data_IF_288855048554
#
_entry.id   IF_288855048554
#
_cell.length_a   1.000
_cell.length_b   1.000
_cell.length_c   1.000
_cell.angle_alpha   90.00
_cell.angle_beta   90.00
_cell.angle_gamma   90.00
#
_symmetry.space_group_name_H-M   'P 1'
#
loop_
_entity.id
_entity.type
_entity.pdbx_description
1 polymer ?
#
# COMPACT_ATOMS: atom_id res chain seq x y z
N UNK A 1 15.13 -33.64 63.47
CA UNK A 1 16.52 -32.83 63.32
C UNK A 1 16.94 -32.90 61.85
N UNK A 2 16.94 -31.89 61.06
CA UNK A 2 17.64 -32.21 59.54
C UNK A 2 18.82 -31.20 59.97
N UNK A 3 19.72 -31.75 58.99
CA UNK A 3 21.18 -31.90 58.76
C UNK A 3 21.38 -30.74 57.96
N UNK A 4 21.85 -29.53 58.07
CA UNK A 4 22.15 -28.12 57.01
C UNK A 4 23.42 -28.70 56.88
N UNK A 5 24.07 -28.94 55.95
CA UNK A 5 25.11 -29.15 55.26
C UNK A 5 25.63 -27.90 54.54
N UNK A 6 26.26 -26.67 55.34
CA UNK A 6 26.96 -26.09 54.38
C UNK A 6 27.64 -26.62 53.07
N UNK A 7 27.25 -26.10 52.39
CA UNK A 7 28.15 -26.09 50.85
C UNK A 7 28.52 -24.98 50.13
N UNK A 8 30.10 -24.90 50.26
CA UNK A 8 30.45 -23.59 50.02
C UNK A 8 29.67 -22.66 49.87
N UNK A 9 29.73 -21.24 51.29
CA UNK A 9 30.12 -19.78 50.82
C UNK A 9 28.90 -18.99 49.98
N UNK A 10 28.06 -19.56 49.66
CA UNK A 10 26.65 -18.30 49.24
C UNK A 10 25.65 -19.32 48.50
N UNK A 11 25.49 -20.44 48.85
CA UNK A 11 24.29 -21.51 48.88
C UNK A 11 23.88 -22.42 49.92
N UNK A 12 22.53 -21.52 50.81
CA UNK A 12 22.26 -22.63 51.57
C UNK A 12 21.23 -23.12 50.59
N UNK A 13 21.10 -24.98 51.28
CA UNK A 13 20.76 -25.65 50.52
C UNK A 13 19.14 -26.20 51.76
N UNK A 14 17.78 -25.59 51.60
CA UNK A 14 17.41 -26.07 51.92
C UNK A 14 15.91 -27.40 51.08
N UNK A 15 16.12 -28.43 52.03
CA UNK A 15 15.27 -29.50 51.38
C UNK A 15 13.75 -29.39 51.93
N UNK A 16 12.93 -28.86 51.00
CA UNK A 16 11.28 -29.18 51.76
C UNK A 16 10.36 -29.91 50.56
N UNK A 17 10.23 -31.11 51.07
CA UNK A 17 9.80 -32.31 50.77
C UNK A 17 10.43 -33.50 49.20
N UNK A 18 11.60 -33.61 49.85
CA UNK A 18 12.40 -34.13 49.17
C UNK A 18 13.48 -33.56 47.98
N UNK A 19 13.00 -32.65 47.43
CA UNK A 19 13.49 -31.95 46.28
C UNK A 19 14.29 -30.11 46.93
N UNK A 20 15.53 -30.92 46.21
CA UNK A 20 16.48 -29.62 46.38
C UNK A 20 16.16 -28.13 45.98
N UNK A 21 15.61 -27.36 46.23
CA UNK A 21 15.13 -25.84 45.69
C UNK A 21 15.48 -24.76 45.55
N UNK A 22 16.54 -24.71 46.35
CA UNK A 22 17.68 -23.05 46.69
C UNK A 22 18.68 -23.12 46.04
N UNK A 23 18.96 -23.33 44.67
CA UNK A 23 19.78 -23.40 43.27
C UNK A 23 18.95 -22.66 42.14
N UNK A 24 17.74 -22.80 42.63
CA UNK A 24 16.78 -22.49 41.05
C UNK A 24 15.77 -21.00 40.73
N UNK A 25 15.69 -20.57 42.24
CA UNK A 25 15.41 -19.33 42.42
C UNK A 25 16.51 -18.46 41.75
N UNK A 26 17.51 -18.01 41.72
CA UNK A 26 18.04 -16.89 41.32
C UNK A 26 18.19 -17.02 39.37
N UNK A 27 18.17 -18.17 39.14
CA UNK A 27 17.86 -18.56 38.03
C UNK A 27 16.37 -17.96 37.51
N UNK A 28 15.56 -19.08 38.24
CA UNK A 28 14.21 -18.45 37.98
C UNK A 28 13.89 -16.75 37.70
N UNK A 29 14.83 -16.23 38.44
CA UNK A 29 14.69 -14.65 38.47
C UNK A 29 15.51 -13.82 37.59
N UNK A 30 16.54 -14.35 36.93
CA UNK A 30 17.38 -14.00 36.11
C UNK A 30 16.21 -14.39 34.37
N UNK A 31 16.07 -15.71 34.10
CA UNK A 31 14.87 -16.27 33.21
C UNK A 31 13.70 -15.35 33.33
N UNK A 32 12.98 -14.66 34.89
CA UNK A 32 11.94 -13.99 34.67
C UNK A 32 12.40 -12.37 33.79
N UNK A 33 13.57 -12.25 33.97
CA UNK A 33 13.74 -10.86 33.99
C UNK A 33 14.16 -10.77 32.38
N UNK A 34 14.74 -11.87 31.80
CA UNK A 34 15.07 -11.91 30.43
C UNK A 34 13.62 -12.11 29.63
N UNK A 35 12.37 -12.76 30.60
CA UNK A 35 11.61 -12.77 29.61
C UNK A 35 10.85 -11.84 29.90
N UNK A 36 10.51 -11.31 30.35
CA UNK A 36 9.88 -9.33 30.75
C UNK A 36 10.58 -8.75 29.82
N UNK A 37 11.69 -8.84 29.45
CA UNK A 37 12.57 -7.64 28.61
C UNK A 37 11.86 -8.02 27.16
N UNK A 38 11.67 -9.40 26.98
CA UNK A 38 11.63 -10.31 25.70
C UNK A 38 9.74 -9.94 25.41
N UNK A 39 9.28 -9.99 26.37
CA UNK A 39 7.69 -9.10 26.30
C UNK A 39 7.43 -8.21 26.28
N UNK A 40 8.23 -6.81 26.82
CA UNK A 40 8.35 -5.67 26.66
C UNK A 40 8.71 -5.43 25.26
N UNK A 41 9.58 -5.58 24.63
CA UNK A 41 10.49 -5.75 23.45
C UNK A 41 9.26 -5.66 22.46
N UNK A 42 8.65 -6.83 22.66
CA UNK A 42 7.94 -7.56 21.80
C UNK A 42 6.68 -6.48 21.21
N UNK A 43 6.23 -6.51 22.82
CA UNK A 43 4.94 -5.43 23.06
C UNK A 43 5.03 -3.79 22.33
N UNK A 44 6.50 -3.39 22.42
CA UNK A 44 6.63 -2.14 21.89
C UNK A 44 7.25 -2.44 19.99
N UNK A 45 7.30 -3.34 19.71
CA UNK A 45 7.59 -4.03 18.34
C UNK A 45 5.82 -3.71 17.44
N UNK A 46 4.89 -4.65 17.99
CA UNK A 46 3.51 -4.80 17.97
C UNK A 46 2.78 -3.62 18.15
N UNK A 47 2.85 -2.49 19.26
CA UNK A 47 2.05 -1.75 19.38
C UNK A 47 2.94 -0.04 19.46
N UNK A 48 4.00 -0.16 19.30
CA UNK A 48 4.70 0.55 19.27
C UNK A 48 4.94 1.43 20.87
N UNK A 49 5.83 2.64 20.95
CA UNK A 49 6.12 3.47 22.04
C UNK A 49 6.04 4.72 21.61
N UNK A 50 5.87 5.45 22.94
CA UNK A 50 5.85 7.10 22.89
C UNK A 50 7.06 7.48 22.96
N UNK A 51 8.37 6.49 23.74
CA UNK A 51 9.18 7.12 23.95
C UNK A 51 10.27 7.13 22.98
N UNK A 52 9.98 6.31 22.01
CA UNK A 52 10.94 5.57 20.73
C UNK A 52 10.24 6.78 19.70
N UNK A 53 9.13 6.96 19.68
CA UNK A 53 7.83 7.39 18.34
C UNK A 53 7.68 6.37 17.52
N UNK A 54 8.25 5.29 17.93
CA UNK A 54 7.65 4.22 17.28
C UNK A 54 6.12 4.40 17.02
N UNK A 55 5.72 3.92 16.01
CA UNK A 55 4.20 3.38 15.65
C UNK A 55 3.91 2.20 15.71
N UNK A 56 5.10 1.01 15.86
CA UNK A 56 5.04 -0.38 15.67
C UNK A 56 4.01 -0.87 14.41
N UNK A 57 3.80 -2.45 14.57
CA UNK A 57 3.13 -2.90 13.32
C UNK A 57 1.15 -2.54 13.16
N UNK A 58 1.29 -2.17 15.05
CA UNK A 58 -0.44 -1.67 14.50
C UNK A 58 -0.11 -0.34 13.74
N UNK A 59 0.28 0.77 14.07
CA UNK A 59 0.09 1.90 13.41
C UNK A 59 0.80 1.91 12.12
N UNK A 60 1.44 1.01 11.53
CA UNK A 60 2.24 0.77 10.08
C UNK A 60 0.74 0.67 9.63
N UNK A 61 0.03 -0.73 10.18
CA UNK A 61 -1.50 -0.95 9.72
C UNK A 61 -2.27 0.18 9.24
N UNK A 62 -2.31 0.85 10.52
CA UNK A 62 -3.38 1.98 10.49
C UNK A 62 -2.86 3.04 9.34
N UNK A 63 -1.89 3.30 9.22
CA UNK A 63 -0.99 3.94 8.30
C UNK A 63 -1.21 3.35 6.75
N UNK A 64 -0.95 2.37 6.56
CA UNK A 64 -2.39 1.74 5.39
C UNK A 64 -3.20 1.76 5.46
N UNK A 65 -4.10 1.26 5.89
CA UNK A 65 -5.89 1.43 6.01
C UNK A 65 -6.39 2.58 5.86
N UNK A 66 -5.44 3.71 6.41
CA UNK A 66 -6.00 5.04 5.95
C UNK A 66 -5.36 5.35 4.30
N UNK A 67 -4.39 4.95 3.90
CA UNK A 67 -4.21 5.46 2.22
C UNK A 67 -5.14 4.59 1.61
N UNK A 68 -5.22 3.43 1.86
CA UNK A 68 -6.66 2.42 0.97
C UNK A 68 -7.91 3.39 1.11
N UNK A 69 -8.43 3.74 2.64
CA UNK A 69 -9.57 4.70 2.58
C UNK A 69 -9.39 6.62 1.76
N UNK A 70 -8.63 6.76 1.43
CA UNK A 70 -8.70 7.94 1.12
C UNK A 70 -8.92 8.06 -0.24
N UNK A 71 -9.64 9.41 -0.30
CA UNK A 71 -10.32 9.39 -1.86
C UNK A 71 -9.04 9.01 -3.08
N UNK A 72 -7.57 8.84 -3.15
CA UNK A 72 -6.57 9.59 -3.81
C UNK A 72 -6.43 8.11 -4.36
N UNK A 73 -6.50 6.82 -3.32
CA UNK A 73 -7.16 5.05 -4.05
C UNK A 73 -8.64 4.99 -4.08
N UNK A 74 -9.09 5.51 -4.28
CA UNK A 74 -10.71 5.44 -4.60
C UNK A 74 -11.60 5.30 -3.49
N UNK A 75 -11.06 5.31 -2.61
CA UNK A 75 -11.83 5.28 -1.07
C UNK A 75 -13.09 6.30 -0.78
N UNK A 76 -14.08 5.98 0.32
CA UNK A 76 -14.84 7.35 0.77
C UNK A 76 -14.12 8.04 1.88
N UNK A 77 -13.08 8.54 2.06
CA UNK A 77 -12.52 9.38 2.69
C UNK A 77 -12.87 9.24 4.24
N UNK A 78 -13.90 7.86 4.32
CA UNK A 78 -13.81 7.59 5.86
C UNK A 78 -13.40 6.91 6.29
N UNK A 79 -12.11 6.63 7.13
CA UNK A 79 -11.62 5.37 7.97
C UNK A 79 -12.42 4.78 8.89
N UNK A 80 -12.77 3.75 8.96
CA UNK A 80 -13.35 3.03 10.21
C UNK A 80 -12.33 1.87 10.99
N UNK A 81 -11.46 2.44 11.70
CA UNK A 81 -10.22 1.75 12.39
C UNK A 81 -11.34 0.73 13.70
N UNK A 82 -11.26 -0.70 13.55
CA UNK A 82 -12.04 -0.92 14.77
C UNK A 82 -11.12 -1.90 15.43
N UNK A 83 -9.58 -2.32 15.11
CA UNK A 83 -8.90 -3.21 16.14
C UNK A 83 -8.17 -2.43 17.57
N UNK A 84 -9.05 -2.83 18.49
CA UNK A 84 -8.74 -2.20 19.77
C UNK A 84 -7.03 -2.35 20.21
N UNK A 85 -6.53 -1.38 21.01
CA UNK A 85 -5.37 -1.41 21.40
C UNK A 85 -5.37 -1.75 22.79
N UNK A 86 -5.07 -3.17 23.19
CA UNK A 86 -5.18 -3.84 24.38
C UNK A 86 -3.76 -4.58 24.60
N UNK A 87 -2.97 -3.68 25.08
CA UNK A 87 -1.32 -3.95 26.16
C UNK A 87 -1.61 -5.27 27.40
N UNK A 88 -0.98 -6.35 26.98
CA UNK A 88 -0.85 -7.63 27.42
C UNK A 88 -0.53 -6.90 29.06
N UNK A 89 0.17 -6.40 29.40
CA UNK A 89 1.53 -5.63 30.16
C UNK A 89 0.76 -4.98 31.04
N UNK A 90 -0.03 -3.88 30.60
CA UNK A 90 -0.45 -2.97 31.64
C UNK A 90 -1.47 -3.41 32.53
N UNK A 91 -1.62 -4.62 32.31
CA UNK A 91 -2.52 -5.10 33.63
C UNK A 91 -1.34 -6.07 34.97
N UNK A 92 -0.28 -5.90 34.62
CA UNK A 92 0.85 -6.07 35.76
C UNK A 92 1.23 -5.09 36.84
N UNK A 93 0.87 -5.69 38.14
CA UNK A 93 1.54 -5.00 39.18
C UNK A 93 3.40 -4.86 39.26
N UNK A 94 3.99 -3.71 39.18
CA UNK A 94 5.28 -3.70 39.88
C UNK A 94 5.73 -4.26 40.49
N UNK A 95 6.00 -5.34 40.86
CA UNK A 95 6.52 -5.58 42.12
C UNK A 95 7.92 -5.24 42.20
N UNK A 96 8.36 -4.48 43.58
CA UNK A 96 10.00 -4.10 43.83
C UNK A 96 10.63 -5.67 44.28
N UNK A 97 11.23 -6.10 43.81
CA UNK A 97 12.55 -7.03 44.07
C UNK A 97 13.32 -6.86 44.75
N UNK A 98 13.69 -6.54 46.14
CA UNK A 98 14.75 -5.96 47.05
C UNK A 98 15.22 -6.99 47.35
N UNK A 99 16.33 -6.69 47.84
CA UNK A 99 17.46 -7.53 48.83
C UNK A 99 17.46 -6.50 49.91
N UNK A 100 17.26 -7.28 51.12
CA UNK A 100 17.37 -6.87 52.69
C UNK A 100 19.12 -6.20 52.92
N UNK A 101 18.39 -5.48 53.95
CA UNK A 101 19.97 -5.42 54.55
C UNK A 101 20.61 -6.87 55.02
N UNK A 102 20.53 -8.08 54.76
CA UNK A 102 21.03 -8.80 54.86
C UNK A 102 21.25 -9.87 53.69
N UNK A 103 21.12 -8.69 52.52
CA UNK A 103 21.15 -9.61 51.00
C UNK A 103 19.92 -11.04 50.81
N UNK A 104 19.48 -10.90 51.83
CA UNK A 104 18.10 -11.46 51.50
C UNK A 104 17.84 -11.33 50.63
N UNK A 105 17.03 -11.86 49.42
CA UNK A 105 15.99 -11.74 48.36
C UNK A 105 14.81 -11.56 49.23
N UNK A 106 14.03 -10.26 49.71
CA UNK A 106 12.83 -10.12 50.49
C UNK A 106 11.82 -9.91 49.11
N UNK A 107 10.78 -10.84 49.39
CA UNK A 107 9.86 -10.55 48.30
C UNK A 107 9.48 -11.62 46.95
N UNK A 108 10.05 -12.26 47.32
CA UNK A 108 9.21 -13.99 46.30
C UNK A 108 9.20 -14.99 47.22
N UNK A 109 7.58 -15.33 46.88
CA UNK A 109 7.36 -16.31 47.49
C UNK A 109 7.16 -17.61 46.18
N UNK A 110 7.70 -18.93 46.23
CA UNK A 110 8.03 -19.53 45.06
C UNK A 110 7.07 -19.88 44.60
N UNK A 111 5.82 -19.86 45.00
CA UNK A 111 4.55 -20.03 44.38
C UNK A 111 4.28 -19.00 43.34
N UNK A 112 4.56 -17.37 43.49
CA UNK A 112 4.41 -16.51 42.56
C UNK A 112 5.28 -16.60 41.11
N UNK A 113 6.72 -16.60 41.69
CA UNK A 113 7.20 -16.90 40.64
C UNK A 113 7.21 -17.82 39.36
N UNK A 114 6.92 -19.03 39.90
CA UNK A 114 6.03 -20.03 38.19
C UNK A 114 5.21 -19.17 38.02
N UNK A 115 4.02 -18.91 38.27
CA UNK A 115 2.99 -18.65 37.89
C UNK A 115 3.36 -17.11 37.07
N UNK A 116 4.34 -16.28 37.44
CA UNK A 116 4.75 -15.44 36.50
C UNK A 116 5.08 -16.08 35.56
N UNK A 117 6.02 -16.64 35.36
CA UNK A 117 6.90 -16.93 34.40
C UNK A 117 5.72 -17.43 33.20
N UNK A 118 4.99 -18.70 33.96
CA UNK A 118 3.66 -19.21 32.77
C UNK A 118 3.51 -18.14 32.45
N UNK A 119 2.43 -16.78 32.86
CA UNK A 119 1.62 -15.71 32.69
C UNK A 119 2.51 -14.50 31.37
N UNK A 120 3.97 -14.45 31.92
CA UNK A 120 4.62 -13.87 30.78
C UNK A 120 5.21 -14.77 29.87
N UNK A 121 4.99 -16.16 29.84
CA UNK A 121 4.96 -16.89 28.31
C UNK A 121 3.57 -16.77 27.59
N UNK A 122 2.37 -16.82 28.37
CA UNK A 122 1.39 -16.58 27.71
C UNK A 122 1.43 -15.27 26.84
N UNK A 123 1.83 -14.11 27.57
CA UNK A 123 1.98 -12.79 26.77
C UNK A 123 2.66 -13.11 25.88
N UNK A 124 3.88 -13.16 25.65
CA UNK A 124 5.09 -14.27 24.66
C UNK A 124 4.52 -14.32 23.58
N UNK A 125 3.48 -15.27 23.91
CA UNK A 125 2.54 -16.30 22.76
C UNK A 125 1.56 -15.72 22.21
N UNK A 126 0.49 -14.62 22.72
CA UNK A 126 -0.25 -14.10 22.23
C UNK A 126 0.24 -12.60 21.82
N UNK A 127 1.47 -12.22 21.87
CA UNK A 127 2.01 -11.01 21.33
C UNK A 127 2.42 -11.45 20.10
N UNK A 128 3.71 -12.65 19.85
CA UNK A 128 3.83 -13.46 18.77
C UNK A 128 2.98 -13.59 17.81
N UNK A 129 1.94 -14.26 18.11
CA UNK A 129 0.66 -14.13 17.08
C UNK A 129 -0.10 -12.97 16.91
N UNK A 130 -0.30 -12.01 17.49
CA UNK A 130 -0.85 -10.75 17.14
C UNK A 130 0.47 -9.82 15.77
N UNK A 131 1.77 -9.83 16.16
CA UNK A 131 2.74 -9.96 15.52
C UNK A 131 2.36 -10.01 14.27
N UNK A 132 2.31 -11.86 13.86
CA UNK A 132 2.08 -12.52 12.42
C UNK A 132 1.13 -11.93 11.95
N UNK A 133 -0.48 -11.65 12.82
CA UNK A 133 -1.74 -11.03 12.03
C UNK A 133 -1.15 -9.92 11.64
N UNK A 134 -0.66 -8.80 12.39
CA UNK A 134 -0.06 -7.50 11.61
C UNK A 134 0.31 -7.52 10.49
N UNK A 135 1.56 -8.85 10.35
CA UNK A 135 2.42 -8.72 9.25
C UNK A 135 1.31 -8.73 8.40
N UNK A 136 0.57 -9.88 8.18
CA UNK A 136 -0.11 -10.63 7.24
C UNK A 136 -0.64 -9.49 6.72
N UNK A 137 -1.38 -8.95 7.65
CA UNK A 137 -2.61 -7.41 7.38
C UNK A 137 -1.56 -6.32 7.07
N UNK A 138 -0.48 -6.39 6.92
CA UNK A 138 0.21 -5.04 6.41
C UNK A 138 0.84 -5.75 4.96
N UNK A 139 1.07 -6.75 4.80
CA UNK A 139 1.16 -6.97 3.48
C UNK A 139 0.53 -7.69 2.35
N UNK A 140 -0.59 -7.94 2.57
CA UNK A 140 -2.24 -7.30 2.15
C UNK A 140 -2.63 -6.23 2.13
N UNK A 141 -2.47 -5.01 2.73
CA UNK A 141 -2.60 -3.76 2.86
C UNK A 141 -2.16 -3.22 1.63
N UNK A 142 -0.50 -3.57 1.86
CA UNK A 142 0.22 -3.10 0.42
C UNK A 142 -0.16 -3.60 -0.34
N UNK A 143 -0.18 -5.18 -0.87
CA UNK A 143 -0.57 -5.35 -2.05
C UNK A 143 -1.91 -4.80 -3.03
N UNK A 144 -2.91 -4.62 -2.22
CA UNK A 144 -4.02 -3.80 -2.21
C UNK A 144 -3.66 -2.43 -3.21
N UNK A 145 -2.79 -2.00 -1.95
CA UNK A 145 -1.97 -0.09 -2.19
C UNK A 145 -1.56 -0.15 -3.38
N UNK A 146 -0.63 -1.13 -3.55
CA UNK A 146 0.21 -1.44 -4.72
C UNK A 146 -0.72 -1.61 -6.06
N UNK A 147 -1.89 -2.37 -6.08
CA UNK A 147 -2.70 -2.79 -7.05
C UNK A 147 -3.63 -1.50 -7.70
N UNK A 148 -3.90 -0.29 -6.25
CA UNK A 148 -4.58 0.84 -6.70
C UNK A 148 -3.28 1.72 -7.07
N UNK A 149 -2.48 1.67 -6.45
CA UNK A 149 -1.46 2.47 -7.05
C UNK A 149 -1.50 2.40 -8.66
N UNK A 150 -0.81 1.24 -9.24
CA UNK A 150 -0.92 0.58 -10.74
C UNK A 150 -2.19 1.07 -11.42
N UNK A 151 -3.59 1.10 -10.99
CA UNK A 151 -4.29 1.50 -11.32
C UNK A 151 -4.87 3.09 -11.24
N UNK A 152 -4.17 3.75 -10.27
CA UNK A 152 -4.24 5.18 -10.26
C UNK A 152 -3.04 5.72 -10.83
N UNK A 153 -2.17 5.13 -10.96
CA UNK A 153 -1.00 6.11 -11.53
C UNK A 153 -0.65 5.13 -13.42
N UNK A 154 -1.30 4.30 -13.58
CA UNK A 154 -1.90 4.21 -15.01
C UNK A 154 -3.52 4.90 -14.64
N UNK A 155 -3.30 6.23 -15.54
CA UNK A 155 -4.63 7.00 -15.45
C UNK A 155 -5.28 5.89 -16.39
N UNK A 156 -6.61 5.56 -16.12
CA UNK A 156 -7.43 4.90 -17.10
C UNK A 156 -6.72 5.54 -18.62
N UNK A 157 -5.92 6.54 -18.31
CA UNK A 157 -5.02 6.45 -19.82
C UNK A 157 -5.08 5.18 -20.60
N UNK A 158 -6.11 4.49 -21.39
CA UNK A 158 -5.30 4.01 -22.53
C UNK A 158 -4.24 5.18 -23.36
N UNK A 159 -2.78 5.32 -22.67
CA UNK A 159 -1.95 6.34 -23.21
C UNK A 159 -2.20 4.58 -24.14
N UNK A 160 -2.45 4.83 -25.89
CA UNK A 160 -1.53 4.55 -26.86
C UNK A 160 -0.59 5.56 -27.02
N UNK A 161 0.52 5.07 -26.33
CA UNK A 161 1.76 5.55 -26.59
C UNK A 161 2.94 5.03 -26.65
N UNK A 162 2.45 3.51 -27.26
CA UNK A 162 2.89 2.51 -28.18
C UNK A 162 2.26 1.84 -28.85
N UNK A 163 1.66 2.23 -29.38
CA UNK A 163 1.16 2.04 -31.05
C UNK A 163 2.72 1.55 -31.57
N UNK A 164 2.83 0.39 -31.78
CA UNK A 164 4.26 -0.53 -32.31
C UNK A 164 5.68 -0.62 -30.79
N UNK A 165 5.41 -1.61 -30.51
CA UNK A 165 6.52 -2.27 -30.12
C UNK A 165 7.29 -2.85 -31.67
N UNK A 166 7.19 -2.15 -33.18
CA UNK A 166 7.55 -2.52 -34.10
C UNK A 166 7.78 -1.33 -35.34
N UNK A 167 8.24 -0.30 -34.98
CA UNK A 167 9.16 -0.24 -36.17
C UNK A 167 7.76 0.83 -36.79
N UNK A 168 7.14 1.05 -36.35
CA UNK A 168 5.95 2.21 -37.18
C UNK A 168 6.07 3.31 -37.59
N UNK A 169 5.98 3.80 -38.94
CA UNK A 169 6.11 4.75 -39.65
C UNK A 169 5.19 6.09 -39.03
N UNK A 170 6.15 6.76 -38.04
CA UNK A 170 5.48 7.55 -37.56
C UNK A 170 5.02 8.65 -38.42
N UNK A 171 5.67 9.26 -39.41
CA UNK A 171 5.13 10.00 -40.76
C UNK A 171 3.85 9.23 -40.89
N UNK A 172 3.57 8.38 -41.05
CA UNK A 172 2.17 7.34 -41.82
C UNK A 172 1.50 7.69 -40.61
N UNK A 173 1.30 7.97 -39.24
CA UNK A 173 0.23 7.94 -38.45
C UNK A 173 0.01 9.58 -38.10
N UNK A 174 1.18 10.91 -38.43
CA UNK A 174 0.98 11.72 -38.43
C UNK A 174 0.25 12.29 -39.74
N UNK A 175 0.36 11.88 -40.86
CA UNK A 175 0.20 12.31 -41.90
C UNK A 175 -1.91 11.91 -41.82
N UNK A 176 -2.49 10.44 -41.16
CA UNK A 176 -3.37 10.44 -41.04
C UNK A 176 -4.20 11.01 -40.35
N UNK A 177 -3.35 11.06 -38.71
CA UNK A 177 -4.35 12.10 -38.07
C UNK A 177 -4.28 13.43 -38.53
N UNK A 178 -3.44 14.16 -39.17
CA UNK A 178 -3.44 15.08 -40.02
C UNK A 178 -4.66 15.33 -40.84
N UNK A 179 -4.94 14.58 -41.96
CA UNK A 179 -5.91 14.23 -42.41
C UNK A 179 -7.53 13.93 -41.69
N UNK A 180 -7.29 13.08 -40.67
CA UNK A 180 -8.51 13.12 -39.60
C UNK A 180 -9.17 14.10 -38.84
N UNK A 181 -8.34 15.31 -38.38
CA UNK A 181 -8.47 15.86 -37.11
C UNK A 181 -9.32 17.37 -38.22
N UNK A 182 -10.55 17.30 -37.42
CA UNK A 182 -11.55 18.47 -37.93
C UNK A 182 -12.90 18.22 -36.96
N UNK A 183 -13.39 19.19 -36.59
CA UNK A 183 -14.65 19.42 -35.84
C UNK A 183 -15.61 18.14 -36.65
N UNK A 184 -16.55 17.37 -35.41
CA UNK A 184 -17.02 16.70 -36.07
C UNK A 184 -16.59 15.42 -36.61
N UNK A 185 -15.43 14.77 -36.17
CA UNK A 185 -14.56 13.56 -36.59
C UNK A 185 -15.46 12.50 -36.14
N UNK A 186 -15.64 11.28 -36.61
CA UNK A 186 -15.94 10.21 -35.53
C UNK A 186 -14.68 9.48 -34.72
N UNK A 187 -15.28 9.11 -34.00
CA UNK A 187 -14.25 8.07 -33.10
C UNK A 187 -14.31 7.08 -33.16
N UNK A 188 -15.59 6.10 -33.92
CA UNK A 188 -15.32 5.01 -34.43
C UNK A 188 -14.86 4.88 -35.55
N UNK A 189 -14.68 5.67 -36.68
CA UNK A 189 -13.92 5.94 -37.73
C UNK A 189 -12.22 6.08 -37.33
N UNK A 190 -11.99 6.62 -36.30
CA UNK A 190 -10.84 6.66 -36.33
C UNK A 190 -10.22 5.14 -35.52
N UNK A 191 -10.66 4.98 -34.46
CA UNK A 191 -10.65 3.56 -34.11
C UNK A 191 -10.36 2.35 -35.11
N UNK A 192 -11.87 2.29 -36.06
CA UNK A 192 -11.81 1.53 -37.22
C UNK A 192 -10.02 1.12 -38.57
N UNK A 193 -9.86 2.60 -38.47
CA UNK A 193 -8.86 3.13 -39.48
C UNK A 193 -7.47 2.42 -38.84
N UNK A 194 -7.27 2.79 -37.19
CA UNK A 194 -6.43 2.27 -36.37
C UNK A 194 -6.24 1.22 -36.67
N UNK A 195 -7.41 0.17 -36.13
CA UNK A 195 -7.25 -1.46 -35.95
C UNK A 195 -7.12 -1.73 -37.54
N UNK A 196 -7.39 -1.17 -38.46
CA UNK A 196 -7.49 -1.98 -40.43
C UNK A 196 -6.06 -1.54 -40.16
N UNK A 197 -5.42 -0.13 -39.96
CA UNK A 197 -3.79 -0.03 -40.64
C UNK A 197 -2.79 -1.20 -39.53
N UNK A 198 -3.43 -1.70 -38.32
CA UNK A 198 -2.64 -2.55 -37.67
C UNK A 198 -1.41 -1.56 -36.51
N UNK A 199 -1.55 -0.88 -36.25
CA UNK A 199 -1.31 0.21 -35.69
C UNK A 199 -1.99 -0.17 -33.79
N UNK A 200 -2.89 -0.84 -33.43
CA UNK A 200 -2.92 -1.46 -32.76
C UNK A 200 -3.92 -2.88 -32.96
N UNK A 201 -3.65 -3.19 -32.08
CA UNK A 201 -4.10 -4.77 -32.04
C UNK A 201 -5.89 -4.84 -31.37
N UNK A 202 -6.73 -5.06 -31.31
CA UNK A 202 -8.15 -5.50 -30.69
C UNK A 202 -7.82 -6.56 -29.34
N UNK A 203 -6.47 -6.81 -29.82
CA UNK A 203 -6.61 -8.16 -28.48
C UNK A 203 -5.92 -7.47 -27.15
N UNK A 204 -5.35 -5.65 -27.28
CA UNK A 204 -4.75 -5.07 -26.42
C UNK A 204 -5.37 -4.79 -25.81
N UNK A 205 -7.32 -4.31 -25.93
CA UNK A 205 -8.41 -3.61 -25.37
C UNK A 205 -9.28 -4.81 -24.56
N UNK A 206 -10.17 -4.35 -23.32
CA UNK A 206 -11.33 -4.80 -22.73
C UNK A 206 -12.52 -4.25 -23.68
N UNK A 207 -13.49 -5.04 -23.68
CA UNK A 207 -14.79 -4.68 -24.65
C UNK A 207 -15.40 -3.84 -23.11
N UNK A 208 -15.23 -3.57 -22.22
CA UNK A 208 -15.60 -3.03 -21.27
C UNK A 208 -14.59 -1.73 -20.29
N UNK A 209 -13.89 -1.62 -21.57
CA UNK A 209 -12.46 -0.28 -21.12
C UNK A 209 -12.65 0.93 -21.88
N UNK A 210 -12.86 2.07 -21.05
CA UNK A 210 -13.23 2.78 -21.43
C UNK A 210 -11.89 3.65 -22.16
N UNK A 211 -12.31 4.14 -24.11
CA UNK A 211 -11.38 4.52 -24.87
C UNK A 211 -11.09 5.99 -24.41
N UNK A 212 -11.83 6.91 -24.00
CA UNK A 212 -12.13 7.77 -23.24
C UNK A 212 -11.75 8.30 -21.93
N UNK A 213 -11.08 9.41 -21.47
CA UNK A 213 -10.57 9.26 -19.85
C UNK A 213 -10.57 10.77 -19.86
N UNK A 214 -9.74 11.01 -18.19
CA UNK A 214 -10.21 12.30 -17.89
C UNK A 214 -9.51 13.34 -18.42
N UNK A 215 -9.94 13.99 -18.31
CA UNK A 215 -9.10 15.59 -18.51
C UNK A 215 -7.75 15.62 -18.84
N UNK A 216 -7.14 15.83 -20.02
CA UNK A 216 -6.32 16.26 -20.90
C UNK A 216 -5.80 17.45 -20.68
N UNK A 217 -4.79 18.29 -20.22
CA UNK A 217 -4.66 19.39 -19.92
C UNK A 217 -3.56 19.58 -21.33
N UNK A 218 -3.78 21.07 -22.06
CA UNK A 218 -2.87 21.61 -23.21
C UNK A 218 -1.57 22.58 -22.35
N UNK A 219 -0.90 23.05 -23.13
CA UNK A 219 0.36 23.36 -22.65
C UNK A 219 0.36 24.36 -21.83
N UNK A 220 -0.58 25.43 -21.63
CA UNK A 220 -1.44 26.59 -20.73
C UNK A 220 -1.94 25.35 -19.58
N UNK A 221 -1.79 24.54 -19.72
CA UNK A 221 -2.77 23.84 -18.44
C UNK A 221 -4.24 24.27 -18.75
N UNK A 222 -4.56 23.90 -19.52
CA UNK A 222 -6.28 24.55 -19.66
C UNK A 222 -6.89 22.80 -19.76
N UNK A 223 -7.54 22.01 -19.14
CA UNK A 223 -8.45 20.87 -19.30
C UNK A 223 -9.36 21.16 -20.07
N UNK A 224 -9.35 19.72 -20.87
CA UNK A 224 -10.65 19.03 -21.94
C UNK A 224 -10.68 17.47 -21.08
N UNK A 225 -11.96 17.71 -20.50
CA UNK A 225 -12.99 16.25 -20.54
C UNK A 225 -13.02 15.35 -21.44
N UNK A 226 -12.83 14.22 -21.36
CA UNK A 226 -13.40 13.64 -22.92
C UNK A 226 -12.34 13.07 -23.78
N UNK A 227 -10.89 13.35 -23.35
CA UNK A 227 -10.04 12.94 -24.25
C UNK A 227 -9.00 12.06 -24.37
N UNK A 228 -8.45 11.86 -25.36
CA UNK A 228 -8.07 10.35 -25.83
C UNK A 228 -6.47 10.85 -26.17
N UNK A 229 -5.26 10.09 -25.63
CA UNK A 229 -4.20 10.15 -25.99
C UNK A 229 -3.49 9.35 -26.92
N UNK A 230 -3.25 9.60 -28.58
CA UNK A 230 -2.75 8.61 -29.45
C UNK A 230 -1.29 8.92 -30.40
N UNK A 231 -0.30 8.47 -30.06
CA UNK A 231 0.87 8.64 -30.22
C UNK A 231 1.22 9.89 -30.69
N UNK A 232 1.35 10.63 -29.11
CA UNK A 232 1.01 12.22 -29.02
C UNK A 232 0.58 13.09 -29.40
N UNK A 233 -0.73 12.82 -30.17
CA UNK A 233 -1.80 13.35 -30.14
C UNK A 233 -2.52 13.57 -28.77
N UNK A 234 -3.74 14.40 -28.53
CA UNK A 234 -4.66 14.97 -27.95
C UNK A 234 -5.94 15.23 -28.75
N UNK A 235 -6.74 14.54 -28.38
CA UNK A 235 -7.83 14.15 -29.04
C UNK A 235 -9.54 14.15 -28.35
N UNK A 236 -9.72 15.64 -27.85
CA UNK A 236 -10.90 15.50 -27.08
C UNK A 236 -12.31 15.98 -27.84
N UNK A 237 -13.50 14.57 -27.07
CA UNK A 237 -14.38 14.68 -27.94
C UNK A 237 -15.30 15.31 -27.30
N UNK A 238 -16.62 15.14 -27.90
CA UNK A 238 -18.19 15.98 -27.28
C UNK A 238 -19.12 14.85 -25.90
N UNK A 239 -18.97 13.65 -26.29
CA UNK A 239 -19.50 12.70 -25.81
C UNK A 239 -18.50 12.03 -24.40
N UNK A 240 -19.19 11.92 -23.20
CA UNK A 240 -18.66 10.94 -22.02
C UNK A 240 -17.66 10.14 -21.99
N UNK A 241 -17.60 8.72 -21.32
CA UNK A 241 -16.64 7.73 -21.34
C UNK A 241 -17.17 7.17 -22.38
N UNK A 242 -16.20 6.35 -23.38
CA UNK A 242 -17.21 5.48 -24.44
C UNK A 242 -16.54 4.20 -24.09
N UNK A 243 -16.92 2.96 -24.00
CA UNK A 243 -16.42 2.07 -23.80
C UNK A 243 -15.78 1.49 -25.20
N UNK A 244 -14.75 0.55 -25.66
CA UNK A 244 -14.45 -0.10 -26.90
C UNK A 244 -15.72 -0.59 -27.49
N UNK A 245 -16.61 -1.81 -26.34
CA UNK A 245 -17.55 -2.36 -27.01
C UNK A 245 -19.27 -1.64 -27.36
N UNK A 246 -19.14 -0.50 -26.72
CA UNK A 246 -20.07 0.49 -27.22
C UNK A 246 -19.81 1.34 -28.42
N UNK A 247 -18.88 1.29 -28.62
CA UNK A 247 -17.84 1.98 -29.85
C UNK A 247 -18.31 1.13 -31.00
N UNK A 248 -17.71 -0.09 -31.35
CA UNK A 248 -18.14 -0.91 -31.77
C UNK A 248 -19.55 -1.44 -32.16
N UNK A 249 -20.32 -1.88 -31.26
CA UNK A 249 -21.17 -2.63 -31.51
C UNK A 249 -22.57 -1.78 -31.02
N UNK A 250 -22.54 -0.86 -30.37
CA UNK A 250 -23.87 0.28 -30.37
C UNK A 250 -24.39 1.35 -30.91
N UNK A 251 -23.46 1.74 -32.05
CA UNK A 251 -23.22 3.22 -32.96
C UNK A 251 -23.24 4.19 -32.01
N UNK A 252 -22.59 3.94 -31.11
CA UNK A 252 -22.65 4.80 -30.03
C UNK A 252 -21.02 5.80 -30.37
N UNK A 253 -21.02 6.64 -31.30
CA UNK A 253 -20.15 7.43 -31.54
C UNK A 253 -19.79 8.95 -31.13
N UNK A 254 -18.71 9.28 -30.88
CA UNK A 254 -18.21 10.25 -30.24
C UNK A 254 -17.55 11.29 -31.00
N UNK A 255 -17.93 12.66 -31.10
CA UNK A 255 -17.25 13.51 -32.54
C UNK A 255 -16.06 14.72 -31.89
N UNK A 256 -15.17 14.40 -32.54
CA UNK A 256 -13.93 15.39 -32.21
C UNK A 256 -14.58 17.01 -31.98
N UNK A 257 -14.24 17.57 -31.07
CA UNK A 257 -14.46 18.57 -30.72
C UNK A 257 -13.32 19.75 -30.76
N UNK A 258 -12.27 19.24 -30.14
CA UNK A 258 -10.65 20.00 -30.41
C UNK A 258 -9.61 19.16 -30.31
N UNK A 259 -8.60 19.52 -30.74
CA UNK A 259 -7.11 18.65 -30.49
C UNK A 259 -5.84 19.21 -30.56
N UNK A 260 -4.53 18.76 -29.72
CA UNK A 260 -3.62 19.79 -29.46
C UNK A 260 -2.48 18.16 -29.94
N UNK A 261 -1.40 18.79 -29.29
CA UNK A 261 -0.31 17.96 -28.83
C UNK A 261 0.54 17.53 -27.73
N UNK A 262 1.15 16.71 -26.97
CA UNK A 262 2.03 16.32 -26.13
C UNK A 262 3.30 16.99 -26.19
N UNK A 263 3.70 16.57 -27.58
CA UNK A 263 4.72 17.55 -27.42
C UNK A 263 5.36 18.18 -28.73
N UNK A 264 6.24 18.93 -29.77
CA UNK A 264 6.40 19.56 -30.56
C UNK A 264 6.93 18.34 -31.72
N UNK A 265 7.95 17.89 -30.66
CA UNK A 265 8.33 16.58 -31.77
C UNK A 265 8.05 15.33 -32.33
N UNK A 266 6.86 15.23 -31.40
CA UNK A 266 6.25 14.22 -31.98
C UNK A 266 5.34 14.34 -33.32
N UNK A 267 5.59 15.38 -33.59
CA UNK A 267 4.17 16.41 -34.65
C UNK A 267 5.04 16.83 -35.36
N UNK A 268 6.31 16.77 -35.38
CA UNK A 268 6.86 18.19 -36.18
C UNK A 268 6.53 17.92 -37.96
N UNK A 269 6.04 17.00 -38.18
CA UNK A 269 5.45 16.78 -39.90
C UNK A 269 4.15 17.70 -39.97
N UNK A 270 3.36 17.65 -38.95
CA UNK A 270 1.79 17.99 -39.01
C UNK A 270 1.21 19.72 -38.84
N UNK A 271 3.14 20.23 -39.40
CA UNK A 271 2.36 21.87 -39.55
C UNK A 271 1.15 22.44 -39.89
N UNK A 272 0.52 21.57 -41.44
CA UNK A 272 -0.46 21.99 -41.87
C UNK A 272 -1.88 21.82 -41.09
N UNK A 273 -1.84 20.76 -40.25
CA UNK A 273 -3.80 20.80 -39.30
C UNK A 273 -3.28 21.12 -37.94
N UNK A 274 -1.75 21.65 -37.33
CA UNK A 274 -1.74 21.76 -36.22
C UNK A 274 -1.24 23.25 -36.06
N UNK A 275 -1.59 24.44 -35.76
CA UNK A 275 -0.60 25.94 -35.99
C UNK A 275 0.48 25.27 -35.14
N UNK A 276 1.61 26.23 -35.86
CA UNK A 276 2.95 25.92 -35.38
C UNK A 276 3.46 26.26 -34.23
N UNK A 277 2.35 26.73 -33.25
CA UNK A 277 3.60 27.39 -31.91
C UNK A 277 2.30 27.01 -30.70
N UNK A 278 1.54 27.08 -30.42
CA UNK A 278 0.30 27.24 -29.17
C UNK A 278 0.25 26.33 -28.35
N UNK A 279 0.35 25.08 -28.93
CA UNK A 279 -0.05 23.43 -28.19
C UNK A 279 -1.17 23.74 -27.30
N UNK A 280 -2.13 24.72 -28.09
CA UNK A 280 -3.08 24.99 -27.14
C UNK A 280 -4.34 23.90 -28.39
N UNK A 281 -5.36 23.82 -27.46
CA UNK A 281 -6.82 22.88 -27.81
C UNK A 281 -6.96 24.06 -28.98
N UNK A 282 -7.26 23.34 -30.14
CA UNK A 282 -7.71 24.26 -31.78
C UNK A 282 -9.15 23.05 -31.80
N UNK A 283 -9.86 24.23 -32.28
CA UNK A 283 -11.63 24.00 -32.37
C UNK A 283 -11.94 23.66 -33.67
N UNK A 284 -10.75 24.23 -34.59
CA UNK A 284 -11.09 24.57 -36.31
C UNK A 284 -11.84 23.69 -36.75
#
# INVERSE_FOLDING_TARGET
MERAATVSGTQSVGLKKGEMVVMDKARMTEKLRDLQNSVYSLEDRVYGTRKLGSLGLYGELKACRRKLASRQYGGTGTMIWTEPLDRVTDKEEEVKVGLDEKQNLVGVSEEYLKDRLQRFQGYKMILQKRADEFHDKIEACKTEVAGKELDGNEPSKVMIQEASKAGEDKAAVNQFLCGYVRTGASLQNLMLNVFAKGWLALSDFKLDQNLISVSLKDVKGTPKENALLFNGWKLAFDRGPVTVGELLNEGKDAQLVSWTYERKSEVAESGRCLPADDGVWNPR
#
